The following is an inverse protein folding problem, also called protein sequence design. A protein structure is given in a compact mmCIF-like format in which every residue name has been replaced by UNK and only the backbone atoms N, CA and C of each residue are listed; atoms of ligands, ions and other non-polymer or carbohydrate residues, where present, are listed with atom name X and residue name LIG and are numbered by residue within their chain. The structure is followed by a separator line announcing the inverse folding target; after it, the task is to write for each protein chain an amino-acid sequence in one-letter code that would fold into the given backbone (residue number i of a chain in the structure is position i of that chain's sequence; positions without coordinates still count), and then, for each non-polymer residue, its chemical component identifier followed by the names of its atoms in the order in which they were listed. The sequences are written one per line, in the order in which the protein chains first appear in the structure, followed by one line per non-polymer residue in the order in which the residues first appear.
data_IF_324015775324
#
_entry.id   IF_324015775324
#
_cell.length_a   1.000
_cell.length_b   1.000
_cell.length_c   1.000
_cell.angle_alpha   90.00
_cell.angle_beta   90.00
_cell.angle_gamma   90.00
#
_symmetry.space_group_name_H-M   'P 1'
#
loop_
_entity.id
_entity.type
_entity.pdbx_description
1 polymer ?
#
# COMPACT_ATOMS: atom_id res chain seq x y z
N UNK A 1 -60.09 9.77 27.83
CA UNK A 1 -60.37 10.94 27.22
C UNK A 1 -59.89 10.87 25.93
N UNK A 2 -60.54 11.02 25.23
CA UNK A 2 -60.03 11.33 23.44
C UNK A 2 -59.67 12.09 23.38
N UNK A 3 -58.72 12.20 21.99
CA UNK A 3 -57.91 13.63 21.72
C UNK A 3 -58.36 14.42 20.68
N UNK A 4 -58.36 15.72 20.45
CA UNK A 4 -59.37 16.53 19.60
C UNK A 4 -58.86 16.59 18.42
N UNK A 5 -59.86 16.83 17.23
CA UNK A 5 -59.34 16.54 15.93
C UNK A 5 -59.10 17.63 15.00
N UNK A 6 -58.69 17.53 14.17
CA UNK A 6 -57.79 17.94 12.83
C UNK A 6 -58.01 19.76 12.48
N UNK A 7 -57.21 20.36 12.05
CA UNK A 7 -57.64 21.08 10.94
C UNK A 7 -56.69 21.49 9.79
N UNK A 8 -57.10 21.12 8.43
CA UNK A 8 -56.20 20.95 7.43
C UNK A 8 -56.35 22.94 6.97
N UNK A 9 -55.05 23.14 5.99
CA UNK A 9 -55.19 24.22 5.63
C UNK A 9 -55.18 23.91 4.06
N UNK A 10 -55.95 24.42 3.12
CA UNK A 10 -55.75 24.99 1.83
C UNK A 10 -54.72 25.67 1.77
N UNK A 11 -54.01 26.26 0.88
CA UNK A 11 -54.18 26.44 -0.66
C UNK A 11 -54.55 27.80 -1.20
N UNK A 12 -53.39 28.09 -1.91
CA UNK A 12 -53.15 29.23 -2.44
C UNK A 12 -52.46 29.29 -3.59
N UNK A 13 -53.18 29.35 -5.01
CA UNK A 13 -52.87 29.23 -6.10
C UNK A 13 -52.53 30.83 -6.82
N UNK A 14 -51.24 30.58 -7.39
CA UNK A 14 -50.69 31.89 -8.12
C UNK A 14 -50.84 31.66 -9.61
N UNK A 15 -51.08 32.28 -10.56
CA UNK A 15 -51.39 32.45 -11.87
C UNK A 15 -50.01 32.37 -13.01
N UNK A 16 -50.44 32.22 -14.27
CA UNK A 16 -49.17 31.96 -14.95
C UNK A 16 -49.05 33.59 -15.78
N UNK A 17 -47.98 33.23 -16.00
CA UNK A 17 -46.86 35.04 -16.73
C UNK A 17 -45.85 34.20 -17.71
N UNK A 18 -45.92 34.27 -19.17
CA UNK A 18 -44.83 34.09 -19.84
C UNK A 18 -43.94 35.34 -20.14
N UNK A 19 -42.45 35.19 -21.04
CA UNK A 19 -42.06 36.24 -21.33
C UNK A 19 -40.12 36.46 -20.77
N UNK A 20 -39.35 35.55 -21.74
CA UNK A 20 -38.12 36.31 -22.36
C UNK A 20 -37.62 37.73 -21.84
N UNK A 21 -36.88 37.15 -21.86
CA UNK A 21 -35.44 37.92 -22.47
C UNK A 21 -34.02 37.58 -21.37
N UNK A 22 -32.95 37.61 -21.98
CA UNK A 22 -31.66 37.77 -22.19
C UNK A 22 -30.78 38.16 -20.93
N UNK A 23 -29.77 36.61 -20.79
CA UNK A 23 -28.10 37.49 -20.19
C UNK A 23 -27.77 36.15 -20.74
N UNK A 24 -26.79 36.00 -21.56
CA UNK A 24 -25.74 35.69 -21.38
C UNK A 24 -24.93 34.58 -21.04
N UNK A 25 -23.66 33.79 -20.93
CA UNK A 25 -23.29 33.64 -22.38
C UNK A 25 -22.36 32.57 -22.97
N UNK A 26 -22.52 31.62 -23.58
CA UNK A 26 -20.77 30.86 -24.55
C UNK A 26 -20.28 29.88 -23.88
N UNK A 27 -19.93 28.95 -23.99
CA UNK A 27 -19.82 28.05 -25.33
C UNK A 27 -18.87 26.88 -24.97
N UNK A 28 -19.51 25.98 -25.31
CA UNK A 28 -18.64 24.54 -25.78
C UNK A 28 -19.02 23.76 -27.32
N UNK A 29 -18.86 24.01 -28.08
CA UNK A 29 -18.59 22.31 -29.69
C UNK A 29 -17.75 23.78 -30.62
N UNK A 30 -17.19 23.24 -31.13
CA UNK A 30 -16.26 21.87 -32.22
C UNK A 30 -14.99 22.21 -32.62
N UNK A 31 -14.31 20.88 -32.98
CA UNK A 31 -14.51 20.01 -34.18
C UNK A 31 -13.49 19.56 -34.52
N UNK A 32 -13.53 17.85 -34.90
CA UNK A 32 -12.52 17.39 -35.68
C UNK A 32 -12.48 17.21 -37.02
N UNK A 33 -11.75 17.46 -37.90
CA UNK A 33 -11.58 17.56 -39.18
C UNK A 33 -10.12 17.12 -39.61
N UNK A 34 -10.11 15.83 -40.43
CA UNK A 34 -8.80 15.31 -41.41
C UNK A 34 -8.40 15.88 -42.47
N UNK A 35 -6.87 16.17 -43.11
CA UNK A 35 -6.67 16.49 -44.19
C UNK A 35 -5.46 15.58 -44.36
N UNK A 36 -4.89 14.77 -45.16
CA UNK A 36 -4.18 13.54 -45.70
C UNK A 36 -3.35 13.76 -47.01
N UNK A 37 -2.47 12.74 -47.11
CA UNK A 37 -1.31 12.56 -48.40
C UNK A 37 0.29 13.59 -48.58
N UNK A 38 1.38 12.76 -48.66
CA UNK A 38 2.27 12.88 -49.56
C UNK A 38 4.04 13.36 -49.79
N UNK A 39 4.71 13.48 -49.47
CA UNK A 39 5.66 13.69 -50.29
C UNK A 39 7.03 12.84 -49.55
N UNK A 40 7.81 11.80 -50.39
CA UNK A 40 8.62 11.68 -50.16
C UNK A 40 10.06 12.07 -50.63
N UNK A 41 11.28 12.30 -49.72
CA UNK A 41 12.42 12.63 -50.32
C UNK A 41 13.59 12.10 -49.31
N UNK A 42 14.60 11.63 -49.91
CA UNK A 42 15.99 10.99 -49.64
C UNK A 42 16.84 11.70 -48.27
N UNK A 43 17.32 10.30 -47.48
CA UNK A 43 18.77 10.75 -46.75
C UNK A 43 19.89 11.36 -47.68
N UNK A 44 21.21 11.54 -46.75
CA UNK A 44 21.56 11.06 -45.64
C UNK A 44 22.43 11.86 -44.74
N UNK A 45 22.91 11.04 -43.85
CA UNK A 45 24.16 11.48 -42.80
C UNK A 45 24.36 12.47 -41.98
N UNK A 46 24.63 12.90 -40.91
CA UNK A 46 25.49 13.49 -40.26
C UNK A 46 25.16 12.55 -38.76
N UNK A 47 26.55 11.71 -38.56
CA UNK A 47 26.50 11.54 -36.62
C UNK A 47 26.76 12.49 -35.64
N UNK A 48 25.88 12.05 -34.71
CA UNK A 48 26.83 12.30 -33.36
C UNK A 48 26.00 11.47 -32.36
N UNK A 49 26.56 10.50 -31.91
CA UNK A 49 26.58 10.43 -30.58
C UNK A 49 26.02 11.32 -29.35
N UNK A 50 25.14 10.83 -28.52
CA UNK A 50 25.23 10.68 -27.04
C UNK A 50 23.99 10.82 -26.26
N UNK A 51 24.12 9.98 -25.20
CA UNK A 51 22.55 9.60 -24.50
C UNK A 51 21.43 9.47 -24.88
N UNK A 52 21.36 7.75 -24.99
CA UNK A 52 20.56 7.45 -24.85
C UNK A 52 19.87 7.10 -23.06
N UNK A 53 19.00 7.97 -22.86
CA UNK A 53 17.95 7.60 -21.47
C UNK A 53 17.35 6.42 -21.76
N UNK A 54 17.85 5.61 -21.38
CA UNK A 54 17.22 4.24 -21.31
C UNK A 54 16.25 4.67 -20.01
N UNK A 55 14.94 5.08 -20.70
CA UNK A 55 14.07 4.82 -19.54
C UNK A 55 13.69 3.60 -19.91
N UNK A 56 14.20 2.58 -18.62
CA UNK A 56 13.93 1.59 -18.53
C UNK A 56 12.58 1.19 -17.96
N UNK A 57 11.51 0.82 -18.81
CA UNK A 57 9.93 0.77 -18.63
C UNK A 57 10.40 -0.82 -18.00
N UNK A 58 10.11 -0.43 -16.11
CA UNK A 58 9.64 -1.52 -15.84
C UNK A 58 8.75 -2.19 -15.95
N UNK A 59 8.98 -3.06 -16.81
CA UNK A 59 7.05 -3.94 -16.95
C UNK A 59 7.03 -4.56 -15.36
N UNK A 60 5.70 -3.86 -15.09
CA UNK A 60 5.02 -4.05 -13.71
C UNK A 60 4.30 -5.52 -13.99
N UNK A 61 4.91 -6.70 -13.47
CA UNK A 61 4.22 -8.40 -13.54
C UNK A 61 3.05 -8.31 -13.14
N UNK A 62 1.50 -9.03 -14.12
CA UNK A 62 0.70 -9.20 -14.00
C UNK A 62 0.20 -9.07 -12.57
N UNK A 63 1.43 -10.48 -11.71
CA UNK A 63 0.32 -10.30 -10.30
C UNK A 63 0.72 -9.26 -9.64
N UNK A 64 1.45 -7.94 -9.78
CA UNK A 64 1.39 -7.10 -9.02
C UNK A 64 0.16 -6.07 -9.38
N UNK A 65 -0.29 -6.38 -10.36
CA UNK A 65 -1.13 -5.32 -10.93
C UNK A 65 -2.20 -6.26 -10.42
N UNK A 66 -2.62 -7.41 -10.42
CA UNK A 66 -3.89 -8.28 -9.93
C UNK A 66 -4.02 -7.85 -8.21
N UNK A 67 -2.76 -8.00 -7.79
CA UNK A 67 -2.76 -7.17 -6.66
C UNK A 67 -2.63 -6.18 -6.32
N UNK A 68 -2.63 -4.83 -6.73
CA UNK A 68 -2.94 -3.70 -6.69
C UNK A 68 -4.89 -3.34 -6.83
N UNK A 69 -5.15 -3.85 -7.72
CA UNK A 69 -6.55 -3.67 -8.31
C UNK A 69 -7.15 -4.44 -7.26
N UNK A 70 -7.12 -5.83 -6.99
CA UNK A 70 -7.59 -6.40 -5.94
C UNK A 70 -8.17 -5.60 -4.69
N UNK A 71 -6.40 -5.46 -4.21
CA UNK A 71 -6.10 -4.28 -2.68
C UNK A 71 -6.97 -3.11 -2.82
N UNK A 72 -7.08 -2.67 -3.74
CA UNK A 72 -7.82 -1.06 -3.94
C UNK A 72 -9.00 -1.53 -3.60
N UNK A 73 -9.99 -2.07 -4.55
CA UNK A 73 -10.98 -2.63 -4.23
C UNK A 73 -11.54 -3.43 -3.05
N UNK A 74 -10.83 -4.00 -2.14
CA UNK A 74 -11.02 -4.23 -0.90
C UNK A 74 -11.01 -3.02 0.58
N UNK A 75 -9.86 -2.64 -0.03
CA UNK A 75 -9.67 -0.93 0.43
C UNK A 75 -11.03 0.23 0.60
N UNK A 76 -11.00 0.21 -0.73
CA UNK A 76 -12.82 0.75 -1.01
C UNK A 76 -13.70 0.10 -0.35
N UNK A 77 -14.16 -0.83 -0.50
CA UNK A 77 -14.97 -1.38 0.19
C UNK A 77 -15.05 -1.43 2.00
N UNK A 78 -13.78 -1.51 2.37
CA UNK A 78 -14.33 -1.14 3.80
C UNK A 78 -14.38 0.13 4.01
N UNK A 79 -13.47 1.38 3.57
CA UNK A 79 -13.95 2.75 3.83
C UNK A 79 -15.34 3.10 3.17
N UNK A 80 -15.74 2.52 2.50
CA UNK A 80 -17.29 2.62 2.29
C UNK A 80 -18.08 2.02 3.29
N UNK A 81 -17.70 0.74 4.07
CA UNK A 81 -18.60 0.39 5.15
C UNK A 81 -18.12 1.30 6.18
N UNK A 82 -16.86 1.38 6.61
CA UNK A 82 -16.94 2.62 7.82
C UNK A 82 -17.26 3.37 7.75
N UNK A 83 -17.29 4.33 6.23
CA UNK A 83 -18.63 5.59 6.28
C UNK A 83 -19.99 5.56 6.19
N UNK A 84 -20.24 4.23 6.15
CA UNK A 84 -21.70 3.99 6.70
C UNK A 84 -21.95 4.28 7.95
N UNK A 85 -21.53 4.03 8.84
CA UNK A 85 -21.15 4.03 10.03
C UNK A 85 -21.33 5.36 10.67
N UNK A 86 -20.98 6.35 9.75
CA UNK A 86 -20.70 7.85 10.34
C UNK A 86 -19.52 8.25 10.89
N UNK A 87 -18.49 6.98 10.43
CA UNK A 87 -16.82 7.36 10.90
C UNK A 87 -16.12 7.34 9.76
N UNK A 88 -15.20 8.58 10.13
CA UNK A 88 -14.18 8.61 9.03
C UNK A 88 -13.14 7.70 9.49
N UNK A 89 -12.26 7.86 7.71
CA UNK A 89 -10.99 6.81 8.20
C UNK A 89 -10.18 7.03 6.89
N UNK A 90 -9.07 7.36 6.94
CA UNK A 90 -8.04 7.91 6.01
C UNK A 90 -7.08 6.61 5.25
N UNK A 91 -7.77 5.97 3.88
CA UNK A 91 -6.84 4.58 3.68
C UNK A 91 -5.38 5.71 3.17
N UNK A 92 -4.29 4.99 3.47
CA UNK A 92 -2.97 5.17 3.24
C UNK A 92 -2.33 4.34 1.96
N UNK A 93 -1.65 4.89 1.76
CA UNK A 93 -1.04 4.57 -0.06
C UNK A 93 0.51 3.82 0.06
N UNK A 94 0.30 2.40 -0.13
CA UNK A 94 1.11 1.85 0.18
C UNK A 94 2.29 1.65 -0.73
N UNK A 95 3.50 1.27 -0.10
CA UNK A 95 4.82 1.03 -1.41
C UNK A 95 5.17 0.04 -1.15
N UNK A 96 5.11 -1.04 -0.22
CA UNK A 96 6.04 -2.32 -0.12
C UNK A 96 5.32 -2.91 0.97
N UNK A 97 5.03 -4.04 0.61
CA UNK A 97 4.81 -5.01 1.92
C UNK A 97 6.06 -5.92 1.97
N UNK A 98 6.46 -6.14 3.63
CA UNK A 98 7.35 -7.61 3.43
C UNK A 98 7.27 -8.16 4.97
N UNK A 99 8.16 -9.86 5.15
CA UNK A 99 8.17 -9.51 6.31
C UNK A 99 9.35 -9.92 6.37
N UNK A 100 10.63 -9.05 7.63
CA UNK A 100 11.15 -8.97 8.70
C UNK A 100 11.65 -10.29 9.16
N UNK A 101 12.69 -10.83 9.84
CA UNK A 101 12.40 -12.05 10.56
C UNK A 101 13.91 -11.62 11.47
N UNK A 102 13.32 -11.91 12.96
CA UNK A 102 14.00 -11.49 14.20
C UNK A 102 14.64 -12.66 14.39
N UNK A 103 15.57 -12.83 14.48
CA UNK A 103 16.51 -14.22 14.91
C UNK A 103 17.10 -13.56 15.87
N UNK A 104 17.12 -12.68 16.75
CA UNK A 104 17.67 -12.35 17.77
C UNK A 104 17.21 -13.09 19.06
N UNK A 105 15.73 -13.60 19.17
CA UNK A 105 15.37 -14.00 19.90
C UNK A 105 15.55 -15.69 20.14
N UNK A 106 15.13 -16.71 21.14
CA UNK A 106 15.20 -18.25 21.27
C UNK A 106 14.30 -18.56 19.85
N UNK A 107 13.61 -17.73 19.29
CA UNK A 107 12.61 -18.47 18.48
C UNK A 107 12.23 -17.29 17.24
N UNK A 108 12.36 -17.91 15.75
CA UNK A 108 12.39 -16.60 14.95
C UNK A 108 11.24 -16.30 14.80
N UNK A 109 10.75 -14.74 15.29
CA UNK A 109 9.70 -14.13 15.15
C UNK A 109 9.45 -13.27 13.81
N UNK A 110 8.36 -13.45 12.79
CA UNK A 110 8.24 -12.64 11.67
C UNK A 110 7.68 -11.23 12.61
N UNK A 111 7.81 -10.01 11.55
CA UNK A 111 7.66 -8.80 12.07
C UNK A 111 7.06 -8.39 10.00
N UNK A 112 5.93 -7.94 10.50
CA UNK A 112 5.30 -7.72 9.23
C UNK A 112 5.67 -5.88 9.13
N UNK A 113 6.09 -6.15 7.87
CA UNK A 113 6.87 -4.63 7.87
C UNK A 113 6.14 -3.85 6.15
N UNK A 114 5.74 -2.52 6.70
CA UNK A 114 4.76 -1.76 5.88
C UNK A 114 5.72 -0.28 5.37
N UNK A 115 5.90 -0.07 4.09
CA UNK A 115 5.97 1.36 3.65
C UNK A 115 5.34 1.77 2.98
N UNK A 116 5.41 2.57 3.63
CA UNK A 116 3.65 3.77 3.39
C UNK A 116 4.48 5.40 2.83
N UNK A 117 3.30 5.64 1.76
CA UNK A 117 3.41 6.79 0.88
C UNK A 117 3.08 8.15 1.72
N UNK A 118 3.25 8.39 3.19
CA UNK A 118 2.80 9.50 3.78
C UNK A 118 4.09 9.90 4.57
N UNK A 119 4.09 11.50 5.30
CA UNK A 119 5.47 12.04 6.01
C UNK A 119 4.26 11.62 7.39
N UNK A 120 3.25 11.08 7.57
CA UNK A 120 2.97 10.60 9.27
C UNK A 120 4.40 10.00 10.16
N UNK A 121 4.04 10.05 11.61
CA UNK A 121 5.32 9.81 12.27
C UNK A 121 4.49 9.21 12.80
N UNK A 122 4.94 7.39 12.80
CA UNK A 122 4.40 6.44 13.20
C UNK A 122 4.55 6.23 14.59
N UNK A 123 5.35 6.87 15.24
CA UNK A 123 5.88 6.39 16.24
C UNK A 123 4.59 7.12 17.58
N UNK A 124 3.50 7.84 16.97
CA UNK A 124 2.64 8.33 17.38
C UNK A 124 1.55 7.51 17.27
N UNK A 125 1.72 6.19 16.42
CA UNK A 125 0.25 5.35 17.03
C UNK A 125 0.47 4.63 17.79
N UNK A 126 -0.69 4.40 18.87
CA UNK A 126 -1.00 3.83 20.07
C UNK A 126 -1.53 2.78 20.42
N UNK A 127 -2.33 2.60 19.27
CA UNK A 127 -2.99 1.02 18.96
C UNK A 127 -2.84 0.82 17.08
N UNK A 128 -3.09 -0.96 17.15
CA UNK A 128 -3.09 -1.31 16.16
C UNK A 128 -4.06 -2.27 15.79
N UNK A 129 -5.49 -2.18 14.82
CA UNK A 129 -6.06 -3.21 15.27
C UNK A 129 -5.92 -4.06 13.62
N UNK A 130 -6.36 -5.00 13.44
CA UNK A 130 -6.25 -6.18 12.07
C UNK A 130 -7.56 -6.80 11.77
N UNK A 131 -8.02 -6.88 10.86
CA UNK A 131 -9.45 -7.33 10.51
C UNK A 131 -8.82 -9.06 10.77
N UNK A 132 -10.13 -9.56 10.50
CA UNK A 132 -9.79 -11.00 10.03
C UNK A 132 -9.13 -11.24 8.62
N UNK A 133 -8.10 -12.37 8.64
CA UNK A 133 -7.31 -12.62 7.69
C UNK A 133 -8.65 -12.92 6.37
N UNK A 134 -8.43 -12.70 5.20
CA UNK A 134 -9.09 -13.15 3.94
C UNK A 134 -7.86 -13.61 2.73
N UNK A 135 -8.32 -15.10 2.42
CA UNK A 135 -7.46 -15.81 1.20
C UNK A 135 -7.57 -14.68 0.35
N UNK A 136 -5.86 -14.45 -0.08
CA UNK A 136 -5.73 -14.13 -1.94
C UNK A 136 -5.99 -14.89 -2.83
N UNK A 137 -6.92 -14.55 -3.73
CA UNK A 137 -7.14 -15.39 -4.94
C UNK A 137 -6.48 -15.44 -5.96
N UNK A 138 -5.18 -14.76 -6.15
CA UNK A 138 -4.17 -15.05 -7.26
C UNK A 138 -2.74 -15.65 -7.01
N UNK A 139 -2.91 -15.83 -5.66
CA UNK A 139 -1.74 -16.26 -5.23
C UNK A 139 -1.93 -17.37 -4.08
N UNK A 140 -1.26 -18.51 -3.90
CA UNK A 140 -1.57 -19.54 -2.60
C UNK A 140 -0.88 -19.59 -1.76
N UNK A 141 -1.20 -19.46 -0.25
CA UNK A 141 -0.54 -19.26 0.78
C UNK A 141 -0.46 -17.76 1.32
N UNK A 142 -1.35 -16.96 0.08
CA UNK A 142 -1.43 -15.27 1.03
C UNK A 142 -2.35 -14.77 1.36
N UNK A 143 -1.93 -14.43 2.18
CA UNK A 143 -3.51 -13.88 2.92
C UNK A 143 -3.74 -12.33 3.15
N UNK A 144 -4.48 -11.05 3.17
CA UNK A 144 -4.96 -9.98 3.34
C UNK A 144 -5.76 -9.50 4.72
N UNK A 145 -5.25 -8.70 5.43
CA UNK A 145 -5.74 -7.96 5.81
C UNK A 145 -6.03 -6.42 6.04
N UNK A 146 -6.92 -6.09 6.78
CA UNK A 146 -7.09 -4.60 6.75
C UNK A 146 -6.48 -3.79 8.43
N UNK A 147 -5.37 -3.48 8.27
CA UNK A 147 -5.20 -2.55 9.29
C UNK A 147 -5.47 -1.12 9.65
N UNK A 148 -6.08 -1.12 10.65
CA UNK A 148 -6.09 -0.12 11.42
C UNK A 148 -5.41 0.93 12.26
N UNK A 149 -5.00 1.75 12.09
CA UNK A 149 -3.81 2.98 12.71
C UNK A 149 -4.45 3.95 13.84
N UNK A 150 -4.75 3.87 15.44
CA UNK A 150 -5.16 4.94 15.90
C UNK A 150 -3.88 5.68 16.71
N UNK A 151 -4.03 6.81 16.70
CA UNK A 151 -3.25 7.77 17.96
C UNK A 151 -4.23 8.24 18.62
N UNK A 152 -3.17 8.77 19.62
CA UNK A 152 -3.95 9.31 21.21
C UNK A 152 -4.83 10.32 21.10
N UNK A 153 -4.61 11.44 19.91
CA UNK A 153 -5.42 11.99 19.63
C UNK A 153 -6.85 11.83 18.97
N UNK A 154 -7.75 12.53 19.45
CA UNK A 154 -8.99 12.13 19.36
C UNK A 154 -10.01 13.52 17.62
N UNK A 155 -8.59 14.39 17.48
CA UNK A 155 -8.93 15.17 16.77
C UNK A 155 -8.47 14.33 14.85
N UNK A 156 -7.28 13.06 15.20
CA UNK A 156 -6.87 12.41 14.18
C UNK A 156 -7.55 11.46 14.12
N UNK A 157 -8.14 11.71 12.61
CA UNK A 157 -8.67 10.50 11.59
C UNK A 157 -7.98 9.15 11.81
N UNK A 158 -8.54 8.10 11.98
CA UNK A 158 -7.70 6.74 11.83
C UNK A 158 -7.46 6.51 10.56
N UNK A 159 -6.31 5.85 10.81
CA UNK A 159 -5.98 5.28 9.22
C UNK A 159 -5.67 4.42 8.94
N UNK A 160 -6.29 3.81 7.57
CA UNK A 160 -6.19 2.36 7.34
C UNK A 160 -5.17 2.40 6.23
N UNK A 161 -4.95 0.77 6.40
CA UNK A 161 -3.72 0.61 5.64
C UNK A 161 -3.84 -1.15 5.23
N UNK A 162 -3.68 -1.16 3.76
CA UNK A 162 -3.81 -2.65 3.69
C UNK A 162 -2.38 -3.87 3.94
N UNK A 163 -3.00 -5.03 4.28
CA UNK A 163 -1.50 -5.74 4.23
C UNK A 163 -1.61 -7.04 4.01
N UNK A 164 -0.74 -7.06 2.52
CA UNK A 164 -1.00 -9.09 1.89
C UNK A 164 0.25 -9.26 2.63
N UNK A 165 0.53 -10.54 3.00
CA UNK A 165 1.44 -11.35 3.47
C UNK A 165 1.48 -13.16 3.16
N UNK A 166 2.93 -13.68 3.02
CA UNK A 166 3.03 -14.82 2.81
C UNK A 166 2.94 -15.75 4.39
N UNK A 167 1.88 -16.31 4.10
CA UNK A 167 1.31 -17.72 5.50
C UNK A 167 2.53 -18.64 5.77
N UNK A 168 3.63 -18.83 4.55
CA UNK A 168 4.07 -20.31 4.95
C UNK A 168 5.71 -19.41 4.64
N UNK A 169 5.82 -18.25 4.93
CA UNK A 169 7.29 -17.31 4.63
C UNK A 169 8.06 -18.66 5.05
N UNK A 170 9.30 -18.65 4.96
CA UNK A 170 10.26 -19.57 4.94
C UNK A 170 11.67 -18.54 5.05
N UNK A 171 13.11 -18.69 6.56
CA UNK A 171 14.01 -18.27 6.10
C UNK A 171 14.86 -19.14 6.10
N UNK A 172 16.64 -18.85 5.90
CA UNK A 172 17.65 -19.10 6.11
C UNK A 172 18.39 -18.75 6.84
N UNK A 173 19.59 -19.20 7.96
CA UNK A 173 19.97 -18.42 9.22
C UNK A 173 20.62 -17.25 8.27
N UNK A 174 21.14 -16.40 8.51
CA UNK A 174 22.85 -15.98 7.89
C UNK A 174 24.00 -16.71 8.49
N UNK A 175 24.88 -16.63 7.44
CA UNK A 175 26.61 -16.86 7.86
C UNK A 175 26.64 -16.21 9.13
N UNK A 176 27.77 -16.78 10.37
CA UNK A 176 28.15 -16.12 10.94
C UNK A 176 29.42 -14.81 10.45
N UNK A 177 29.61 -15.03 9.21
CA UNK A 177 30.33 -14.63 8.74
C UNK A 177 30.28 -12.99 8.49
N UNK A 178 28.94 -12.75 8.03
CA UNK A 178 28.66 -11.18 8.16
C UNK A 178 28.72 -10.00 9.16
N UNK A 179 28.62 -10.51 10.45
CA UNK A 179 29.00 -10.06 11.30
C UNK A 179 30.75 -9.35 11.42
N UNK A 180 31.36 -9.83 10.78
CA UNK A 180 33.04 -9.69 11.30
C UNK A 180 33.48 -8.32 10.40
N UNK A 181 32.58 -8.03 9.18
CA UNK A 181 33.15 -6.56 8.66
C UNK A 181 32.56 -5.73 9.14
N UNK A 182 32.06 -5.04 10.59
CA UNK A 182 32.03 -4.08 11.18
C UNK A 182 32.43 -3.30 12.02
N UNK A 183 33.61 -4.31 12.40
CA UNK A 183 34.75 -4.11 13.29
C UNK A 183 36.19 -4.69 13.25
N UNK A 184 36.67 -3.71 12.41
CA UNK A 184 38.39 -4.37 12.00
C UNK A 184 38.76 -3.47 10.95
N UNK A 185 39.35 -2.21 11.20
CA UNK A 185 40.42 -1.70 10.63
C UNK A 185 41.62 -2.27 11.18
N UNK A 186 42.32 -3.72 10.06
CA UNK A 186 43.78 -3.67 10.53
C UNK A 186 44.09 -5.39 9.77
N UNK A 187 44.79 -4.98 8.42
CA UNK A 187 45.67 -5.62 8.34
C UNK A 187 45.94 -7.08 8.61
N UNK A 188 45.45 -8.10 8.21
CA UNK A 188 46.56 -8.92 6.92
C UNK A 188 46.38 -10.11 6.86
N UNK A 189 46.41 -10.50 5.48
CA UNK A 189 46.54 -11.48 4.40
C UNK A 189 47.28 -12.75 4.84
N UNK A 190 47.64 -13.86 5.04
CA UNK A 190 48.30 -14.70 3.42
C UNK A 190 46.74 -15.82 3.35
N UNK A 191 46.73 -15.90 1.93
CA UNK A 191 46.37 -16.97 1.21
C UNK A 191 46.44 -18.57 1.67
N UNK A 192 45.75 -19.07 1.47
CA UNK A 192 45.56 -20.87 1.52
C UNK A 192 43.49 -20.82 1.01
N UNK A 193 43.97 -21.62 -0.48
CA UNK A 193 42.94 -21.84 -1.49
C UNK A 193 42.09 -23.17 -1.18
N UNK A 194 41.12 -22.55 -1.47
CA UNK A 194 40.20 -23.74 -2.42
C UNK A 194 39.82 -25.29 -1.63
N UNK A 195 39.15 -24.95 -0.45
CA UNK A 195 37.98 -26.23 -0.41
C UNK A 195 36.86 -24.92 -0.39
N UNK A 196 36.01 -24.39 -1.46
CA UNK A 196 34.46 -23.70 -0.99
C UNK A 196 33.59 -24.65 -1.52
N UNK A 197 33.79 -25.80 -0.36
CA UNK A 197 32.78 -26.92 0.20
C UNK A 197 31.07 -26.55 -0.30
N UNK A 198 30.81 -27.18 -1.00
CA UNK A 198 29.60 -26.86 -1.13
C UNK A 198 28.43 -27.24 -0.41
N UNK A 199 28.44 -26.51 0.78
CA UNK A 199 28.05 -26.79 2.03
C UNK A 199 26.48 -25.47 2.01
N UNK A 200 26.52 -24.41 1.48
CA UNK A 200 25.24 -23.35 1.12
C UNK A 200 24.11 -24.20 1.02
N UNK A 201 24.02 -24.87 0.45
CA UNK A 201 22.59 -25.26 0.12
C UNK A 201 21.86 -26.35 0.70
N UNK A 202 22.67 -26.94 1.62
CA UNK A 202 22.26 -27.90 3.02
C UNK A 202 21.78 -26.90 3.99
N UNK A 203 21.41 -25.52 4.38
CA UNK A 203 20.90 -25.33 5.71
C UNK A 203 19.40 -25.26 5.90
N UNK A 204 19.18 -25.48 7.16
CA UNK A 204 17.71 -26.05 7.26
C UNK A 204 16.88 -24.91 7.47
N UNK A 205 15.83 -25.07 6.61
CA UNK A 205 14.78 -23.79 5.93
C UNK A 205 13.73 -23.37 7.70
N UNK A 206 13.92 -22.30 8.26
CA UNK A 206 13.46 -22.12 9.06
C UNK A 206 11.96 -21.93 9.16
N UNK A 207 10.93 -22.43 9.35
CA UNK A 207 9.35 -21.54 9.22
C UNK A 207 9.34 -20.88 10.50
N UNK A 208 8.65 -19.67 9.80
CA UNK A 208 8.96 -18.81 10.78
C UNK A 208 7.14 -18.13 10.80
N UNK A 209 6.98 -18.34 12.08
CA UNK A 209 5.30 -18.31 12.03
C UNK A 209 5.00 -16.37 11.94
N UNK A 210 4.29 -16.27 11.24
CA UNK A 210 3.49 -14.70 11.10
C UNK A 210 2.40 -14.76 11.94
N UNK A 211 2.36 -14.35 13.63
CA UNK A 211 0.81 -13.98 14.50
C UNK A 211 0.45 -12.96 13.99
N UNK A 212 1.03 -12.07 13.03
CA UNK A 212 0.30 -10.58 13.25
C UNK A 212 0.72 -9.39 14.32
N UNK A 213 1.13 -10.07 15.29
CA UNK A 213 1.44 -9.63 16.54
C UNK A 213 2.74 -8.56 15.87
N UNK A 214 3.86 -8.49 15.62
CA UNK A 214 4.94 -7.55 15.62
C UNK A 214 5.25 -6.63 13.92
N UNK A 215 4.77 -5.49 14.06
CA UNK A 215 4.47 -4.36 13.02
C UNK A 215 6.25 -3.40 12.83
N UNK A 216 6.57 -3.29 11.66
CA UNK A 216 7.47 -2.41 11.72
C UNK A 216 6.98 -1.31 10.36
N UNK A 217 6.45 -0.38 10.84
CA UNK A 217 5.94 0.70 9.81
C UNK A 217 7.16 1.80 9.72
N UNK A 218 6.89 2.38 8.15
CA UNK A 218 7.79 2.95 7.60
C UNK A 218 7.41 4.02 6.81
N UNK A 219 7.62 5.00 7.05
CA UNK A 219 7.27 6.49 6.25
C UNK A 219 8.15 7.13 5.13
N UNK A 220 7.08 7.67 4.08
CA UNK A 220 7.89 8.32 2.96
C UNK A 220 9.48 9.25 3.53
N UNK A 221 9.82 8.98 4.67
CA UNK A 221 11.43 9.92 5.03
C UNK A 221 11.95 8.74 5.73
N UNK A 222 11.97 7.74 5.21
CA UNK A 222 12.62 5.92 5.78
C UNK A 222 12.46 5.85 7.25
N UNK A 223 11.81 6.94 7.54
CA UNK A 223 11.34 6.67 9.33
C UNK A 223 10.99 5.74 10.10
N UNK A 224 11.43 4.55 10.80
CA UNK A 224 10.69 3.79 10.84
C UNK A 224 10.10 3.32 12.35
N UNK A 225 9.11 3.28 13.11
CA UNK A 225 8.32 2.69 14.09
C UNK A 225 8.10 1.26 14.22
N UNK A 226 8.40 0.55 15.38
CA UNK A 226 8.53 -0.73 16.06
C UNK A 226 7.33 -0.66 17.06
N UNK A 227 5.75 -1.49 16.34
CA UNK A 227 4.83 -1.60 17.33
C UNK A 227 4.53 -3.38 17.70
N UNK A 228 4.42 -4.01 18.80
CA UNK A 228 3.56 -4.99 19.52
C UNK A 228 2.16 -4.80 19.49
N UNK A 229 1.34 -5.47 19.21
CA UNK A 229 -0.28 -5.66 19.73
C UNK A 229 -0.15 -7.00 20.66
N UNK A 230 -0.48 -6.58 21.81
CA UNK A 230 -0.45 -7.34 23.20
C UNK A 230 -1.75 -8.50 23.34
N UNK A 231 -2.76 -8.00 22.56
CA UNK A 231 -3.93 -8.76 22.16
C UNK A 231 -4.79 -8.64 20.93
N UNK A 232 -5.47 -9.38 20.53
CA UNK A 232 -6.33 -9.25 19.43
C UNK A 232 -7.83 -9.29 19.78
N UNK A 233 -8.84 -7.95 20.45
CA UNK A 233 -9.86 -8.22 20.61
C UNK A 233 -11.16 -8.49 19.48
N UNK A 234 -11.64 -9.26 19.80
CA UNK A 234 -12.85 -9.82 19.36
C UNK A 234 -13.83 -8.41 19.39
N UNK A 235 -14.24 -8.48 18.52
CA UNK A 235 -15.56 -6.97 18.41
C UNK A 235 -16.44 -7.26 17.65
#
# INVERSE_FOLDING_TARGET
MPPPPRTRARGKKLPPGAGATAAAKKAQANANAVLDANAVEKAPHVLNDTDAEGTVSLEVDQETTDAKAWIKENVEQEVARIRATGTSIEPLKVKNFGIVVDLSRKKATAINRIEVDTTFDFKKIQQIMVSPAIAYPHKENFEYVNVLLFTDSTETTPMLVPYLFDTKFRTQEPLEDDQQDRLSSGSSIPSAAAAADSSVDQRPWINVKNNLTEWLLVNAQHMRARHHIDEFHDI
#
